data_IF_675416570720
#
_entry.id   IF_675416570720
#
_cell.length_a   1.000
_cell.length_b   1.000
_cell.length_c   1.000
_cell.angle_alpha   90.00
_cell.angle_beta   90.00
_cell.angle_gamma   90.00
#
_symmetry.space_group_name_H-M   'P 1'
#
loop_
_entity.id
_entity.type
_entity.pdbx_description
1 polymer ?
#
# COMPACT_ATOMS: atom_id res chain seq x y z
N UNK A 1 5.29 4.21 23.93
CA UNK A 1 6.36 3.84 22.35
C UNK A 1 7.72 4.20 22.85
N UNK A 2 8.87 2.90 22.79
CA UNK A 2 10.27 3.31 23.38
C UNK A 2 10.94 3.82 22.32
N UNK A 3 10.23 4.14 20.72
CA UNK A 3 11.24 5.12 19.94
C UNK A 3 9.91 5.36 18.72
N UNK A 4 9.72 5.84 17.50
CA UNK A 4 8.96 6.24 16.37
C UNK A 4 9.91 5.52 15.45
N UNK A 5 9.08 5.30 14.56
CA UNK A 5 9.38 4.93 12.80
C UNK A 5 9.27 5.94 12.01
N UNK A 6 9.60 6.51 11.37
CA UNK A 6 8.89 7.62 10.48
C UNK A 6 9.02 7.43 9.09
N UNK A 7 8.52 8.22 8.16
CA UNK A 7 8.41 8.08 6.74
C UNK A 7 7.46 8.69 6.17
N UNK A 8 8.03 8.62 4.61
CA UNK A 8 6.82 8.89 4.12
C UNK A 8 6.65 8.66 2.62
N UNK A 9 5.97 8.52 1.60
CA UNK A 9 5.27 7.95 0.31
C UNK A 9 4.81 8.64 -0.12
N UNK A 10 5.20 8.75 -1.86
CA UNK A 10 4.49 9.25 -2.48
C UNK A 10 4.09 8.29 -4.05
N UNK A 11 2.95 8.34 -4.58
CA UNK A 11 2.61 7.69 -5.53
C UNK A 11 1.63 8.29 -6.89
N UNK A 12 2.42 7.71 -8.08
CA UNK A 12 1.86 8.19 -9.71
C UNK A 12 0.60 7.02 -9.79
N UNK A 13 -0.52 7.30 -9.98
CA UNK A 13 -1.64 6.53 -10.48
C UNK A 13 -1.85 6.56 -11.91
N UNK A 14 -1.97 6.18 -13.03
CA UNK A 14 -3.35 6.11 -14.36
C UNK A 14 -4.41 5.38 -13.90
N UNK A 15 -5.50 6.14 -13.99
CA UNK A 15 -6.78 5.33 -13.97
C UNK A 15 -7.47 5.40 -14.97
N UNK A 16 -8.08 4.08 -15.84
CA UNK A 16 -9.09 4.29 -16.63
C UNK A 16 -10.52 3.95 -16.13
N UNK A 17 -11.46 5.42 -15.93
CA UNK A 17 -12.17 5.73 -15.42
C UNK A 17 -13.44 4.92 -16.29
N UNK A 18 -13.54 4.11 -17.35
CA UNK A 18 -14.34 3.46 -17.97
C UNK A 18 -14.47 1.99 -17.08
N UNK A 19 -13.18 1.68 -17.18
CA UNK A 19 -12.60 -0.41 -16.80
C UNK A 19 -12.79 -0.16 -14.77
N UNK A 20 -12.41 0.62 -14.35
CA UNK A 20 -11.51 0.65 -13.17
C UNK A 20 -10.55 0.46 -12.87
N UNK A 21 -10.06 0.28 -14.54
CA UNK A 21 -8.05 -0.24 -14.40
C UNK A 21 -7.19 0.74 -14.02
N UNK A 22 -6.07 0.46 -13.03
CA UNK A 22 -5.36 1.45 -12.65
C UNK A 22 -3.83 0.83 -13.29
N UNK A 23 -2.93 1.36 -13.03
CA UNK A 23 -1.29 1.22 -13.12
C UNK A 23 -0.99 1.99 -12.28
N UNK A 24 0.73 1.83 -11.71
CA UNK A 24 1.40 2.82 -10.91
C UNK A 24 2.83 3.02 -11.31
N UNK A 25 2.89 4.13 -12.42
CA UNK A 25 4.18 4.00 -12.89
C UNK A 25 5.10 4.41 -11.81
N UNK A 26 5.11 5.23 -10.93
CA UNK A 26 5.76 4.78 -10.24
C UNK A 26 5.54 5.17 -8.57
N UNK A 27 6.46 4.77 -7.40
CA UNK A 27 6.40 5.04 -6.06
C UNK A 27 7.50 5.53 -5.55
N UNK A 28 7.46 6.25 -5.05
CA UNK A 28 8.49 7.17 -4.25
C UNK A 28 8.43 6.67 -2.75
N UNK A 29 9.25 5.92 -1.72
CA UNK A 29 9.24 6.05 -0.28
C UNK A 29 10.28 6.69 0.54
N UNK A 30 10.61 7.16 1.50
CA UNK A 30 11.34 7.75 2.27
C UNK A 30 11.28 7.16 3.77
N UNK A 31 12.10 6.16 4.16
CA UNK A 31 12.16 5.47 5.37
C UNK A 31 13.31 5.92 6.22
N UNK A 32 12.70 6.17 7.71
CA UNK A 32 14.11 6.56 8.65
C UNK A 32 14.23 4.67 9.65
N UNK A 33 14.99 4.16 9.19
CA UNK A 33 15.11 2.72 10.09
C UNK A 33 16.64 3.04 11.22
N UNK A 34 16.49 4.55 11.43
CA UNK A 34 17.94 4.37 11.86
C UNK A 34 19.25 3.67 11.55
N UNK A 35 19.93 3.24 11.99
CA UNK A 35 21.14 2.32 11.40
C UNK A 35 20.38 0.93 10.76
N UNK A 36 20.62 0.95 9.61
CA UNK A 36 20.32 -0.49 9.13
C UNK A 36 21.05 -1.44 9.99
N UNK A 37 20.52 -2.55 10.05
CA UNK A 37 21.30 -4.05 10.24
C UNK A 37 21.67 -4.53 9.18
N UNK A 38 20.70 -4.60 8.39
CA UNK A 38 21.18 -5.58 7.14
C UNK A 38 20.15 -4.84 6.08
N UNK A 39 20.49 -4.19 4.98
CA UNK A 39 19.71 -3.05 4.31
C UNK A 39 19.18 -4.03 3.07
N UNK A 40 19.58 -5.34 3.03
CA UNK A 40 18.66 -6.19 1.81
C UNK A 40 17.24 -6.70 2.48
N UNK A 41 17.96 -6.76 3.83
CA UNK A 41 16.46 -7.22 4.50
C UNK A 41 15.83 -6.40 4.86
N UNK A 42 15.90 -4.92 5.05
CA UNK A 42 15.27 -3.65 5.15
C UNK A 42 13.79 -3.07 4.49
N UNK A 43 14.92 -2.85 3.08
CA UNK A 43 14.37 -3.30 1.53
C UNK A 43 13.18 -3.95 1.49
N UNK A 44 13.67 -5.08 1.63
CA UNK A 44 12.80 -6.67 1.18
C UNK A 44 11.44 -6.33 2.16
N UNK A 45 11.74 -5.83 3.53
CA UNK A 45 10.69 -5.54 4.06
C UNK A 45 9.49 -4.34 3.97
N UNK A 46 10.39 -3.05 3.61
CA UNK A 46 9.48 -2.23 2.86
C UNK A 46 8.65 -2.25 1.97
N UNK A 47 9.50 -3.06 0.73
CA UNK A 47 8.69 -3.36 -0.95
C UNK A 47 7.49 -4.62 -0.33
N UNK A 48 7.66 -5.69 0.60
CA UNK A 48 6.82 -6.09 1.08
C UNK A 48 5.64 -5.78 1.90
N UNK A 49 6.19 -5.03 2.95
CA UNK A 49 4.62 -4.07 3.49
C UNK A 49 3.92 -3.22 2.78
N UNK A 50 4.82 -2.66 1.37
CA UNK A 50 4.03 -1.72 1.00
C UNK A 50 3.37 -2.56 0.14
N UNK A 51 3.45 -3.11 -0.28
CA UNK A 51 2.62 -4.42 -1.56
C UNK A 51 1.71 -5.38 -0.65
N UNK A 52 1.58 -4.92 0.80
CA UNK A 52 0.46 -5.91 1.54
C UNK A 52 -0.45 -4.79 1.66
N UNK A 53 0.52 -3.95 1.52
CA UNK A 53 -1.05 -2.44 2.35
C UNK A 53 -1.77 -1.72 0.98
N UNK A 54 -0.89 -1.95 -0.17
CA UNK A 54 -1.55 -2.09 -1.51
C UNK A 54 -3.02 -2.75 -2.11
N UNK A 55 -2.51 -4.17 -1.64
CA UNK A 55 -3.82 -5.57 -1.66
C UNK A 55 -4.53 -4.67 -0.79
N UNK A 56 -4.52 -4.93 0.76
CA UNK A 56 -5.51 -4.15 2.00
C UNK A 56 -6.31 -2.64 1.48
N UNK A 57 -5.61 -1.75 0.85
CA UNK A 57 -5.99 -0.47 0.04
C UNK A 57 -6.87 -0.85 -1.14
N UNK A 58 -6.46 -2.09 -2.24
CA UNK A 58 -7.35 -1.52 -3.01
C UNK A 58 -7.41 -2.83 -3.92
N UNK A 59 -7.49 -4.20 -3.25
CA UNK A 59 -8.09 -5.31 -3.43
C UNK A 59 -8.36 -6.06 -2.63
N UNK A 60 -8.02 -6.20 -1.60
CA UNK A 60 -8.22 -7.25 -0.32
C UNK A 60 -9.85 -6.86 0.11
N UNK A 61 -10.30 -8.01 -0.15
CA UNK A 61 -12.00 -7.30 0.28
C UNK A 61 -12.85 -8.89 0.95
N UNK A 62 -12.73 -8.61 2.13
CA UNK A 62 -13.96 -9.85 3.15
C UNK A 62 -15.44 -9.85 2.58
N UNK A 63 -16.04 -10.62 1.87
CA UNK A 63 -17.47 -10.64 1.69
C UNK A 63 -17.69 -12.10 2.56
N UNK A 64 -18.93 -11.40 3.46
CA UNK A 64 -19.84 -12.35 4.32
C UNK A 64 -21.38 -12.56 4.19
N UNK A 65 -21.88 -13.52 3.84
CA UNK A 65 -23.30 -13.77 3.64
C UNK A 65 -24.18 -12.92 4.81
N UNK A 66 -25.28 -12.61 5.13
CA UNK A 66 -26.19 -12.24 5.83
C UNK A 66 -26.00 -13.24 7.13
N UNK A 67 -25.80 -14.73 7.13
CA UNK A 67 -25.57 -15.90 8.47
C UNK A 67 -24.44 -15.63 8.71
N UNK A 68 -23.28 -14.56 8.73
CA UNK A 68 -22.01 -14.66 9.14
C UNK A 68 -21.08 -15.66 8.15
N UNK A 69 -21.34 -16.31 7.19
CA UNK A 69 -20.09 -17.12 6.90
C UNK A 69 -19.26 -16.16 5.67
N UNK A 70 -18.15 -16.22 6.10
CA UNK A 70 -17.07 -16.38 4.85
C UNK A 70 -17.12 -16.55 3.47
N UNK A 71 -17.07 -15.58 2.53
CA UNK A 71 -17.75 -16.19 1.23
C UNK A 71 -16.02 -16.32 0.56
N UNK A 72 -15.09 -15.16 0.99
CA UNK A 72 -13.94 -14.95 0.68
C UNK A 72 -12.87 -15.57 0.96
N UNK A 73 -13.15 -16.97 0.95
CA UNK A 73 -12.49 -17.71 1.86
C UNK A 73 -10.84 -18.54 1.09
N UNK A 74 -10.73 -18.20 0.21
CA UNK A 74 -10.05 -18.95 -0.78
C UNK A 74 -8.79 -17.82 -1.50
N UNK A 75 -7.72 -18.32 -2.03
CA UNK A 75 -7.19 -17.57 -3.06
C UNK A 75 -7.78 -17.70 -4.74
N UNK A 76 -8.85 -17.74 -4.92
CA UNK A 76 -9.55 -17.89 -5.94
C UNK A 76 -10.70 -17.05 -5.96
N UNK A 77 -11.35 -16.41 -4.47
CA UNK A 77 -12.74 -15.41 -4.35
C UNK A 77 -11.53 -14.71 -3.42
N UNK A 78 -10.56 -14.89 -2.57
CA UNK A 78 -9.58 -13.58 -2.20
C UNK A 78 -8.97 -13.24 -2.98
N UNK A 79 -8.45 -12.36 -3.70
CA UNK A 79 -7.18 -11.55 -4.51
C UNK A 79 -6.27 -10.58 -3.74
N UNK A 80 -5.12 -11.23 -3.81
CA UNK A 80 -3.65 -10.51 -3.30
C UNK A 80 -3.23 -9.58 -4.40
N UNK A 81 -2.58 -8.74 -4.47
CA UNK A 81 -1.72 -8.17 -5.68
C UNK A 81 -0.76 -9.15 -6.32
N UNK A 82 -0.95 -9.25 -7.40
CA UNK A 82 0.17 -10.33 -8.36
C UNK A 82 0.93 -9.58 -9.08
N UNK A 83 1.43 -9.73 -10.00
CA UNK A 83 3.11 -8.85 -10.45
C UNK A 83 2.30 -7.90 -11.04
N UNK A 84 0.81 -7.76 -11.89
CA UNK A 84 0.39 -6.70 -12.65
C UNK A 84 -0.12 -5.71 -11.76
N UNK A 85 0.09 -5.62 -10.54
CA UNK A 85 -0.61 -4.35 -9.58
C UNK A 85 0.51 -3.88 -8.87
N UNK A 86 1.99 -4.63 -8.93
CA UNK A 86 3.04 -3.90 -9.02
C UNK A 86 3.54 -2.91 -9.61
N UNK A 87 4.26 -1.57 -8.59
CA UNK A 87 4.65 -0.71 -9.68
C UNK A 87 5.56 -0.78 -10.94
N UNK A 88 5.48 0.02 -11.77
CA UNK A 88 6.57 -0.08 -12.59
C UNK A 88 7.65 0.32 -12.22
N UNK A 89 8.13 1.47 -11.08
CA UNK A 89 9.53 2.10 -11.26
C UNK A 89 8.91 1.80 -9.36
N UNK A 90 9.64 1.57 -8.67
CA UNK A 90 9.64 1.31 -7.01
C UNK A 90 10.86 1.92 -6.22
N UNK A 91 11.08 3.38 -6.17
CA UNK A 91 12.38 4.22 -5.89
C UNK A 91 12.30 4.05 -4.08
N UNK A 92 12.78 3.42 -3.47
CA UNK A 92 13.04 3.71 -2.13
C UNK A 92 14.40 4.33 -1.33
N UNK A 93 14.00 4.97 -0.47
CA UNK A 93 15.45 5.49 0.13
C UNK A 93 15.59 5.40 1.57
N UNK A 94 16.36 5.02 2.21
CA UNK A 94 16.61 4.80 3.56
C UNK A 94 17.14 6.13 3.96
N UNK A 95 16.42 7.17 4.97
CA UNK A 95 17.28 8.13 5.19
C UNK A 95 18.23 8.06 6.22
N UNK A 96 18.83 8.90 6.17
CA UNK A 96 20.66 8.66 6.90
C UNK A 96 20.66 9.67 8.20
N UNK A 97 21.52 9.28 9.21
CA UNK A 97 21.54 10.35 9.78
C UNK A 97 20.98 10.67 11.01
N UNK A 98 19.90 9.85 11.50
CA UNK A 98 19.26 9.73 12.84
C UNK A 98 19.22 8.24 13.38
N UNK A 99 20.04 8.18 13.95
CA UNK A 99 20.73 6.62 14.80
C UNK A 99 19.80 7.17 15.85
N UNK A 100 19.28 5.46 16.82
CA UNK A 100 18.64 5.56 17.75
C UNK A 100 19.76 4.71 18.59
N UNK A 101 20.01 5.21 19.44
CA UNK A 101 20.81 5.04 20.77
C UNK A 101 20.99 4.30 21.65
N UNK A 102 19.63 4.11 21.73
CA UNK A 102 18.85 3.02 22.90
C UNK A 102 18.69 1.74 22.24
N UNK A 103 18.78 1.60 20.77
CA UNK A 103 18.62 0.03 20.22
C UNK A 103 19.78 -0.40 19.48
N UNK A 104 19.89 -1.76 19.64
CA UNK A 104 20.62 -2.27 19.20
C UNK A 104 21.27 -1.95 17.53
N UNK A 105 22.93 -1.55 17.70
CA UNK A 105 23.14 -0.90 16.59
C UNK A 105 22.27 0.45 16.34
N UNK A 106 22.03 1.02 16.97
CA UNK A 106 21.09 2.11 16.86
C UNK A 106 19.94 2.06 15.47
N UNK A 107 19.89 0.63 15.39
CA UNK A 107 18.38 0.38 14.34
C UNK A 107 17.28 0.93 15.22
N UNK A 108 15.99 0.85 14.08
CA UNK A 108 14.59 0.98 14.30
C UNK A 108 14.20 -0.33 13.66
N UNK A 109 12.91 -0.95 14.04
CA UNK A 109 12.25 -1.70 13.57
C UNK A 109 11.58 -1.26 12.44
N UNK A 110 11.60 -2.28 11.40
CA UNK A 110 11.03 -1.92 10.01
C UNK A 110 9.63 -2.74 9.68
N UNK A 111 9.16 -3.75 10.08
CA UNK A 111 8.53 -4.91 9.80
C UNK A 111 6.86 -4.26 9.50
N UNK A 112 6.49 -3.35 10.15
CA UNK A 112 4.92 -2.96 10.26
C UNK A 112 4.47 -2.02 9.33
N UNK A 113 5.81 -0.50 9.76
CA UNK A 113 5.26 0.80 9.24
C UNK A 113 5.29 1.07 8.04
N UNK A 114 6.18 0.60 7.14
CA UNK A 114 5.99 0.38 5.80
C UNK A 114 4.65 -0.10 5.11
N UNK A 115 3.76 -0.46 5.69
CA UNK A 115 2.41 -0.85 5.04
C UNK A 115 1.65 0.65 5.04
N UNK A 116 1.67 1.51 5.32
CA UNK A 116 0.59 2.69 5.08
C UNK A 116 1.29 3.23 4.58
N UNK A 117 2.06 2.91 3.88
CA UNK A 117 3.04 4.06 2.63
C UNK A 117 1.83 3.43 1.65
N UNK A 118 1.43 2.52 1.83
CA UNK A 118 1.04 2.03 0.37
C UNK A 118 -0.76 3.29 0.26
N UNK A 119 -1.51 3.68 1.62
CA UNK A 119 -2.43 4.67 1.57
C UNK A 119 -2.45 5.85 0.52
N UNK A 120 -0.33 6.25 0.16
CA UNK A 120 -0.40 7.12 -1.06
C UNK A 120 -1.30 6.59 -2.52
N UNK A 121 -1.14 4.95 -2.82
CA UNK A 121 -2.07 4.64 -4.09
C UNK A 121 -3.19 5.29 -3.91
N UNK A 122 -4.04 5.15 -2.51
CA UNK A 122 -5.15 4.94 -2.60
C UNK A 122 -5.91 6.48 -2.32
N UNK A 123 -4.95 7.25 -2.34
CA UNK A 123 -4.89 8.83 -1.78
C UNK A 123 -5.14 9.38 -3.38
N UNK A 124 -3.81 9.01 -4.17
CA UNK A 124 -3.90 9.23 -5.72
C UNK A 124 -4.86 8.57 -6.59
N UNK A 125 -5.46 7.71 -6.04
CA UNK A 125 -6.57 6.87 -6.53
C UNK A 125 -7.91 7.65 -6.63
N UNK A 126 -8.04 8.29 -5.48
CA UNK A 126 -9.47 8.84 -4.73
C UNK A 126 -9.58 10.62 -5.70
N UNK A 127 -7.88 11.28 -5.51
CA UNK A 127 -7.64 11.99 -6.50
C UNK A 127 -8.34 12.42 -8.31
N UNK A 128 -7.75 11.10 -8.78
CA UNK A 128 -7.71 11.00 -10.01
C UNK A 128 -9.40 10.57 -10.16
N UNK A 129 -10.13 10.01 -9.15
CA UNK A 129 -10.99 9.41 -9.45
C UNK A 129 -12.23 10.68 -9.46
N UNK A 130 -11.93 11.83 -8.12
CA UNK A 130 -12.43 13.00 -7.63
C UNK A 130 -13.71 12.86 -6.57
N UNK A 131 -14.00 11.59 -6.60
CA UNK A 131 -14.97 10.90 -5.32
C UNK A 131 -14.29 9.98 -4.21
N UNK A 132 -15.06 10.34 -3.11
CA UNK A 132 -14.67 9.73 -1.92
C UNK A 132 -14.91 8.17 -2.36
N UNK A 133 -13.64 7.33 -1.53
CA UNK A 133 -13.48 5.99 -2.06
C UNK A 133 -13.28 5.42 -0.68
N UNK A 134 -13.80 3.81 -0.79
CA UNK A 134 -13.79 3.03 0.57
C UNK A 134 -12.52 2.31 0.70
N UNK A 135 -12.10 1.75 2.04
CA UNK A 135 -10.73 1.21 1.39
C UNK A 135 -11.57 -0.73 1.93
N UNK A 136 -11.10 -1.47 1.21
CA UNK A 136 -10.64 -1.42 0.07
C UNK A 136 -11.30 -0.88 -1.51
N UNK A 137 -10.32 0.40 -1.91
CA UNK A 137 -10.81 0.80 -3.56
C UNK A 137 -11.04 -0.09 -4.49
N UNK A 138 -11.65 -0.95 -4.62
CA UNK A 138 -11.48 -2.36 -5.85
C UNK A 138 -12.18 -1.43 -6.94
N UNK A 139 -11.72 -2.30 -8.18
CA UNK A 139 -12.33 -1.74 -9.05
C UNK A 139 -14.05 -1.29 -10.08
N UNK A 140 -14.67 -1.97 -9.06
CA UNK A 140 -16.09 -1.79 -8.59
C UNK A 140 -16.30 -0.87 -8.34
N UNK A 141 -15.59 0.04 -7.27
CA UNK A 141 -15.83 1.13 -6.61
C UNK A 141 -15.18 2.22 -7.41
N UNK A 142 -13.79 1.96 -7.93
CA UNK A 142 -13.33 3.12 -9.09
C UNK A 142 -14.87 3.51 -10.07
N UNK A 143 -15.04 2.81 -10.87
CA UNK A 143 -16.22 2.61 -11.64
C UNK A 143 -17.50 3.42 -11.32
N UNK A 144 -18.51 2.65 -9.98
CA UNK A 144 -19.33 3.36 -9.49
C UNK A 144 -20.22 4.65 -9.96
N UNK A 145 -19.70 5.18 -9.37
CA UNK A 145 -20.10 6.80 -9.85
C UNK A 145 -19.78 7.16 -11.16
N UNK A 146 -19.41 6.54 -12.53
CA UNK A 146 -19.47 6.80 -13.80
C UNK A 146 -20.73 5.84 -13.80
N UNK A 147 -21.85 5.48 -13.73
CA UNK A 147 -22.95 4.42 -13.81
C UNK A 147 -24.46 5.91 -13.07
N UNK A 148 -23.87 6.42 -12.68
CA UNK A 148 -25.24 7.30 -12.32
C UNK A 148 -25.60 8.25 -12.70
N UNK A 149 -24.82 8.39 -13.94
CA UNK A 149 -25.62 9.48 -14.62
C UNK A 149 -26.02 8.55 -16.36
N UNK A 150 -27.23 8.14 -16.59
CA UNK A 150 -28.25 8.10 -16.91
C UNK A 150 -29.93 7.41 -16.59
#
# INVERSE_FOLDING_TARGET
YWYYVMGSSVAHVELNLLTGEFRIPDVWIVHDCGEPLDKGIDMGQIHGAFIQGLGWCTLEKLVTDPSGKLLTDSLDNYKIPGIYELPERFHVELFHGNPEPLNIHNSRAIGEPPLIYALSVWFALRDARGTPLPIPATREDLIKPSYHEK
#
